data_IF_826857162267
#
_entry.id   IF_826857162267
#
_cell.length_a   1.000
_cell.length_b   1.000
_cell.length_c   1.000
_cell.angle_alpha   90.00
_cell.angle_beta   90.00
_cell.angle_gamma   90.00
#
_symmetry.space_group_name_H-M   'P 1'
#
loop_
_entity.id
_entity.type
_entity.pdbx_description
1 polymer ?
#
# COMPACT_ATOMS: atom_id res chain seq x y z
N UNK A 1 4.73 -0.72 -7.50
CA UNK A 1 4.59 0.55 -7.26
C UNK A 1 4.67 0.77 -6.03
N UNK A 2 5.47 1.99 -5.62
CA UNK A 2 5.96 2.24 -4.11
C UNK A 2 4.86 3.23 -3.96
N UNK A 3 4.15 2.45 -2.64
CA UNK A 3 3.59 3.35 -1.48
C UNK A 3 3.97 4.44 -0.71
N UNK A 4 3.14 5.35 -0.74
CA UNK A 4 4.58 6.68 0.31
C UNK A 4 3.55 6.68 1.31
N UNK A 5 4.41 6.83 2.38
CA UNK A 5 4.05 6.94 4.12
C UNK A 5 4.63 8.15 4.86
N UNK A 6 4.54 8.02 5.89
CA UNK A 6 4.78 9.21 7.15
C UNK A 6 5.03 7.99 8.33
N UNK A 7 5.89 8.13 9.32
CA UNK A 7 6.23 7.26 10.74
C UNK A 7 6.02 8.83 11.43
N UNK A 8 5.03 8.78 12.47
CA UNK A 8 4.95 9.49 13.58
C UNK A 8 5.40 9.43 15.19
N UNK A 9 4.75 9.87 15.59
CA UNK A 9 5.09 9.72 17.48
C UNK A 9 4.15 10.97 17.98
N UNK A 10 4.23 11.40 19.55
CA UNK A 10 4.10 12.26 20.13
C UNK A 10 5.12 13.57 19.67
N UNK A 11 6.20 13.52 19.38
CA UNK A 11 6.86 15.38 19.42
C UNK A 11 5.85 14.89 17.92
N UNK A 12 5.07 14.80 17.02
CA UNK A 12 4.59 15.47 15.73
C UNK A 12 3.17 16.10 16.81
N UNK A 13 3.00 15.79 17.91
CA UNK A 13 1.75 16.54 18.33
C UNK A 13 0.77 15.94 17.44
N UNK A 14 -0.45 16.87 17.26
CA UNK A 14 -1.66 16.75 16.79
C UNK A 14 -1.78 16.64 15.51
N UNK A 15 -1.74 14.92 14.77
CA UNK A 15 -1.81 14.70 13.67
C UNK A 15 -3.21 15.46 12.89
N UNK A 16 -3.12 15.38 11.55
CA UNK A 16 -4.54 15.65 10.45
C UNK A 16 -4.42 14.41 9.65
N UNK A 17 -4.77 13.70 9.85
CA UNK A 17 -4.74 12.47 8.95
C UNK A 17 -5.34 12.75 7.42
N UNK A 18 -6.65 13.67 7.74
CA UNK A 18 -7.55 13.72 6.33
C UNK A 18 -6.34 14.90 5.12
N UNK A 19 -5.40 15.72 6.07
CA UNK A 19 -4.41 16.45 5.66
C UNK A 19 -3.25 15.14 4.84
N UNK A 20 -2.82 14.07 5.74
CA UNK A 20 -1.92 13.19 4.89
C UNK A 20 -2.40 13.07 3.89
N UNK A 21 -3.57 11.98 4.05
CA UNK A 21 -4.40 11.51 2.51
C UNK A 21 -4.25 12.90 1.16
N UNK A 22 -5.08 13.64 1.43
CA UNK A 22 -4.96 14.83 0.41
C UNK A 22 -3.33 15.10 -0.30
N UNK A 23 -2.38 14.42 0.86
CA UNK A 23 -0.76 14.58 -0.02
C UNK A 23 0.02 13.30 -0.31
N UNK A 24 -1.34 12.48 -0.29
CA UNK A 24 -0.83 11.48 -1.43
C UNK A 24 -0.11 10.58 0.09
N UNK A 25 -0.24 10.67 1.49
CA UNK A 25 -0.01 9.58 2.15
C UNK A 25 -0.91 8.33 2.37
N UNK A 26 -0.55 7.34 2.32
CA UNK A 26 -0.96 5.80 2.00
C UNK A 26 -1.11 5.34 3.19
N UNK A 27 -0.36 5.33 3.95
CA UNK A 27 0.14 4.73 5.16
C UNK A 27 1.21 5.35 6.22
N UNK A 28 0.80 4.97 7.14
CA UNK A 28 1.45 5.74 8.82
C UNK A 28 2.00 4.44 9.64
N UNK A 29 3.31 4.72 10.14
CA UNK A 29 3.76 3.95 10.97
C UNK A 29 3.71 4.69 12.33
N UNK A 30 3.80 4.15 13.80
CA UNK A 30 3.11 4.95 14.72
C UNK A 30 3.79 4.64 15.88
N UNK A 31 4.60 5.53 16.83
CA UNK A 31 5.74 4.88 17.71
C UNK A 31 4.64 4.65 18.73
N UNK A 32 4.80 3.44 19.27
CA UNK A 32 3.92 3.13 20.42
C UNK A 32 4.90 3.08 21.99
N UNK A 33 5.89 3.13 21.72
CA UNK A 33 6.66 3.49 22.77
C UNK A 33 8.08 3.42 22.75
N UNK A 34 8.50 3.06 23.88
CA UNK A 34 10.37 2.70 24.42
C UNK A 34 10.46 2.08 25.20
N UNK A 35 11.84 1.64 25.14
CA UNK A 35 12.22 1.02 26.51
C UNK A 35 10.84 -0.41 26.96
N UNK A 36 11.49 -0.82 28.32
CA UNK A 36 11.05 -2.03 28.82
C UNK A 36 9.10 -1.59 29.24
N UNK A 37 8.81 -2.54 29.58
CA UNK A 37 7.07 -2.67 29.88
C UNK A 37 6.88 -1.62 31.09
N UNK A 38 6.60 -0.55 30.77
CA UNK A 38 6.82 0.49 31.75
C UNK A 38 5.56 1.41 31.37
N UNK A 39 4.33 1.48 31.77
CA UNK A 39 3.55 2.87 31.09
C UNK A 39 4.04 3.97 31.12
N UNK A 40 4.90 4.44 31.68
CA UNK A 40 5.22 5.44 31.73
C UNK A 40 6.35 5.74 30.56
N UNK A 41 6.63 4.67 29.60
CA UNK A 41 7.32 4.66 28.20
C UNK A 41 6.41 4.47 27.11
N UNK A 42 5.27 4.34 27.41
CA UNK A 42 3.99 4.24 26.75
C UNK A 42 3.84 5.91 25.62
N UNK A 43 3.83 5.85 24.37
CA UNK A 43 3.59 7.29 23.71
C UNK A 43 2.52 7.82 23.66
N UNK A 44 2.54 8.80 24.47
CA UNK A 44 1.16 9.57 24.58
C UNK A 44 0.18 9.60 23.84
N UNK A 45 0.59 9.51 22.78
CA UNK A 45 -0.30 9.92 21.45
C UNK A 45 -0.79 8.35 20.78
N UNK A 46 -0.33 7.11 21.34
CA UNK A 46 -0.28 6.27 20.49
C UNK A 46 -1.53 5.81 20.64
N UNK A 47 -2.28 5.67 21.47
CA UNK A 47 -4.11 5.33 21.05
C UNK A 47 -4.22 6.24 20.57
N UNK A 48 -4.44 7.69 20.58
CA UNK A 48 -4.95 8.64 19.83
C UNK A 48 -4.59 8.29 18.52
N UNK A 49 -3.62 8.25 17.99
CA UNK A 49 -3.07 8.56 16.69
C UNK A 49 -3.41 6.91 16.27
N UNK A 50 -3.61 6.08 16.28
CA UNK A 50 -4.09 4.81 15.86
C UNK A 50 -5.80 4.91 15.75
N UNK A 51 -6.37 5.24 16.82
CA UNK A 51 -7.87 5.87 16.36
C UNK A 51 -8.38 6.32 15.24
N UNK A 52 -7.31 7.49 15.00
CA UNK A 52 -7.76 8.26 14.22
C UNK A 52 -7.30 8.13 12.74
N UNK A 53 -6.25 7.01 12.35
CA UNK A 53 -5.93 6.31 11.15
C UNK A 53 -6.67 5.58 11.09
N UNK A 54 -7.23 4.51 11.95
CA UNK A 54 -8.64 3.54 11.23
C UNK A 54 -9.84 4.47 10.84
N UNK A 55 -10.03 5.81 12.33
CA UNK A 55 -11.62 6.57 11.87
C UNK A 55 -11.08 7.28 10.01
N UNK A 56 -9.78 7.62 9.72
CA UNK A 56 -9.30 7.94 8.48
C UNK A 56 -9.02 6.66 7.50
N UNK A 57 -9.51 5.53 7.81
CA UNK A 57 -9.23 4.62 6.41
C UNK A 57 -8.05 4.70 6.15
N UNK A 58 -7.21 4.93 7.32
CA UNK A 58 -5.69 5.07 6.34
C UNK A 58 -4.73 3.46 7.10
N UNK A 59 -4.60 2.80 6.65
CA UNK A 59 -3.41 1.78 6.93
C UNK A 59 -2.47 1.83 7.52
N UNK A 60 -2.41 1.02 8.95
CA UNK A 60 -1.17 1.52 9.91
C UNK A 60 -0.09 0.63 10.43
N UNK A 61 0.99 0.60 10.74
CA UNK A 61 1.73 0.20 11.46
C UNK A 61 2.54 0.56 13.09
N UNK A 62 3.41 0.19 13.92
CA UNK A 62 4.03 0.37 14.95
C UNK A 62 4.85 -0.01 14.88
N UNK A 63 6.09 0.90 15.81
CA UNK A 63 7.19 0.62 15.86
C UNK A 63 7.59 0.95 17.70
N UNK A 64 8.58 0.23 17.98
CA UNK A 64 9.49 0.48 19.67
C UNK A 64 10.34 0.96 19.38
N UNK A 65 10.72 1.87 20.12
CA UNK A 65 12.03 2.65 20.20
C UNK A 65 13.23 1.54 21.38
N UNK A 66 14.45 0.84 20.75
CA UNK A 66 14.64 0.10 21.64
C UNK A 66 15.69 0.85 22.69
N UNK A 67 15.90 0.37 24.23
CA UNK A 67 16.91 0.48 24.69
C UNK A 67 17.54 -0.65 25.42
N UNK A 68 17.55 -1.66 24.85
CA UNK A 68 17.40 -3.41 25.15
C UNK A 68 19.02 -3.82 24.99
N UNK A 69 20.07 -3.30 26.20
CA UNK A 69 21.11 -3.83 25.89
C UNK A 69 21.15 -5.35 26.51
N UNK A 70 20.54 -6.17 26.78
CA UNK A 70 20.47 -7.77 26.68
C UNK A 70 19.00 -8.28 26.06
N UNK A 71 19.40 -9.12 25.99
CA UNK A 71 17.74 -10.61 25.72
C UNK A 71 16.53 -10.35 26.60
N UNK A 72 16.89 -10.47 27.84
CA UNK A 72 15.56 -9.98 28.67
C UNK A 72 15.54 -8.65 28.76
N UNK A 73 15.90 -7.57 28.73
CA UNK A 73 15.49 -6.37 28.17
C UNK A 73 14.56 -6.41 27.35
N UNK A 74 15.30 -7.17 26.16
CA UNK A 74 14.46 -6.65 24.27
C UNK A 74 13.10 -7.83 24.56
N UNK A 75 12.80 -8.78 25.59
CA UNK A 75 11.81 -9.57 26.06
C UNK A 75 11.13 -8.84 26.76
N UNK A 76 11.28 -7.89 27.71
CA UNK A 76 10.82 -6.71 28.35
C UNK A 76 9.82 -5.98 27.13
N UNK A 77 10.67 -5.08 26.03
CA UNK A 77 10.30 -3.78 25.52
C UNK A 77 9.23 -5.15 24.11
N UNK A 78 9.41 -6.54 23.98
CA UNK A 78 8.20 -7.16 23.35
C UNK A 78 7.05 -7.38 24.50
N UNK A 79 7.39 -7.28 25.46
CA UNK A 79 6.56 -7.36 26.60
C UNK A 79 4.93 -6.03 26.21
N UNK A 80 6.15 -5.28 26.61
CA UNK A 80 5.52 -3.85 25.99
C UNK A 80 4.79 -3.64 25.48
N UNK A 81 5.04 -4.25 23.88
CA UNK A 81 4.47 -4.07 22.63
C UNK A 81 3.27 -4.64 22.38
N UNK A 82 3.53 -5.80 23.02
CA UNK A 82 2.57 -6.56 22.87
C UNK A 82 1.57 -6.40 23.85
N UNK A 83 1.23 -5.69 24.78
CA UNK A 83 0.24 -5.02 25.76
C UNK A 83 -0.13 -3.88 25.00
N UNK A 84 0.29 -2.87 24.24
CA UNK A 84 -0.10 -1.87 23.34
C UNK A 84 -1.15 -2.27 22.45
N UNK A 85 -0.51 -3.61 21.54
CA UNK A 85 -1.04 -4.17 20.12
C UNK A 85 -2.26 -5.07 20.39
N UNK A 86 -2.86 -5.14 21.83
CA UNK A 86 -3.52 -6.03 22.18
C UNK A 86 -5.11 -5.95 21.40
N UNK A 87 -5.57 -6.85 21.24
CA UNK A 87 -6.43 -6.54 20.16
C UNK A 87 -6.83 -5.38 19.06
N UNK A 88 -5.30 -5.09 18.30
CA UNK A 88 -5.26 -4.43 17.24
C UNK A 88 -4.60 -5.15 15.76
N UNK A 89 -4.77 -4.65 14.93
CA UNK A 89 -3.91 -5.69 13.83
C UNK A 89 -3.35 -4.02 12.68
N UNK A 90 -1.99 -4.57 13.13
CA UNK A 90 -1.16 -3.65 12.27
C UNK A 90 -1.03 -3.99 10.85
N UNK A 91 -1.75 -2.85 10.05
CA UNK A 91 -1.42 -3.72 8.95
C UNK A 91 0.17 -3.50 8.40
N UNK A 92 0.56 -2.38 8.75
CA UNK A 92 1.77 -2.29 7.92
C UNK A 92 3.33 -2.93 9.19
N UNK A 93 2.73 -3.71 9.65
CA UNK A 93 3.94 -4.78 10.69
C UNK A 93 4.26 -3.37 11.99
N UNK A 94 4.82 -4.56 12.82
CA UNK A 94 5.52 -4.66 13.74
C UNK A 94 6.97 -3.99 13.91
N UNK A 95 7.57 -3.02 14.03
CA UNK A 95 8.99 -2.74 13.80
C UNK A 95 9.71 -2.62 15.13
N UNK A 96 10.76 -3.26 15.37
CA UNK A 96 11.88 -2.61 16.39
C UNK A 96 12.94 -1.45 16.01
N UNK A 97 12.66 -0.74 16.02
CA UNK A 97 14.05 0.30 15.93
C UNK A 97 14.93 0.40 16.75
N UNK A 98 15.94 -0.16 16.13
CA UNK A 98 17.67 -0.34 16.89
C UNK A 98 18.39 0.89 16.56
N UNK A 99 18.21 1.97 16.67
CA UNK A 99 19.36 3.19 16.36
C UNK A 99 20.09 3.79 17.78
N UNK A 100 19.57 3.79 18.84
CA UNK A 100 19.94 4.64 19.85
C UNK A 100 21.00 4.53 20.45
N UNK A 101 22.05 5.23 20.55
CA UNK A 101 23.68 4.99 20.47
C UNK A 101 24.36 4.57 21.52
N UNK A 102 23.15 4.37 22.71
CA UNK A 102 24.10 3.69 23.29
C UNK A 102 23.90 2.00 23.36
N UNK A 103 23.25 1.87 22.43
CA UNK A 103 23.62 0.02 21.99
C UNK A 103 24.81 -0.08 21.30
N UNK A 104 25.01 0.90 21.15
CA UNK A 104 27.40 0.55 20.33
C UNK A 104 27.72 -0.22 21.31
N UNK A 105 27.87 -1.60 21.09
CA UNK A 105 28.62 -2.78 21.63
C UNK A 105 27.69 -3.51 22.63
N UNK A 106 26.71 -3.62 22.21
CA UNK A 106 25.56 -4.57 22.57
C UNK A 106 25.16 -5.49 21.42
N UNK A 107 25.31 -6.86 21.81
CA UNK A 107 24.69 -7.55 20.99
C UNK A 107 23.14 -7.57 20.50
N UNK A 108 23.00 -6.50 19.68
CA UNK A 108 21.72 -5.94 19.07
C UNK A 108 21.35 -7.36 17.79
N UNK A 109 22.21 -8.31 17.64
CA UNK A 109 21.34 -9.40 16.50
C UNK A 109 20.55 -10.02 17.92
N UNK A 110 21.32 -10.62 18.40
CA UNK A 110 20.01 -11.40 19.78
C UNK A 110 19.26 -10.39 20.52
N UNK A 111 18.98 -9.43 20.65
CA UNK A 111 17.88 -8.40 21.28
C UNK A 111 17.29 -7.99 20.05
N UNK A 112 17.39 -8.10 18.96
CA UNK A 112 16.52 -7.87 17.69
C UNK A 112 15.88 -8.85 17.53
N UNK A 113 16.56 -10.25 17.61
CA UNK A 113 15.88 -11.92 17.49
C UNK A 113 14.93 -11.85 18.58
N UNK A 114 15.18 -11.78 19.80
CA UNK A 114 14.38 -11.96 20.97
C UNK A 114 13.23 -10.86 20.39
N UNK A 115 12.82 -9.58 20.32
CA UNK A 115 11.74 -8.83 20.14
C UNK A 115 10.87 -9.60 18.79
N UNK A 116 11.41 -9.87 17.98
CA UNK A 116 10.75 -10.16 16.35
C UNK A 116 10.17 -11.74 16.76
N UNK A 117 10.93 -12.20 17.15
CA UNK A 117 10.62 -13.78 17.20
C UNK A 117 9.54 -13.58 18.16
N UNK A 118 9.12 -13.09 19.52
CA UNK A 118 7.95 -12.70 20.46
C UNK A 118 6.72 -12.28 19.62
N UNK A 119 7.08 -11.42 18.83
CA UNK A 119 6.05 -10.48 17.41
C UNK A 119 5.20 -11.70 17.13
N UNK A 120 6.43 -12.67 16.09
CA UNK A 120 6.02 -12.96 15.56
C UNK A 120 5.24 -14.33 15.67
N UNK A 121 5.61 -15.26 16.94
CA UNK A 121 4.97 -16.15 17.86
C UNK A 121 3.20 -15.43 18.38
N UNK A 122 2.87 -14.16 18.95
CA UNK A 122 1.90 -13.38 18.42
C UNK A 122 1.42 -13.06 17.48
N UNK A 123 1.54 -13.68 16.49
CA UNK A 123 0.89 -13.59 15.33
C UNK A 123 1.20 -11.95 14.45
N UNK A 124 1.95 -11.41 14.74
CA UNK A 124 2.46 -10.00 14.14
C UNK A 124 3.14 -9.84 13.07
N UNK A 125 3.22 -9.54 11.77
CA UNK A 125 4.21 -8.97 11.07
C UNK A 125 5.73 -8.25 11.49
N UNK A 126 6.75 -9.24 11.67
CA UNK A 126 7.63 -8.18 11.99
C UNK A 126 8.67 -7.70 11.75
N UNK A 127 9.97 -6.32 11.74
CA UNK A 127 10.62 -6.13 11.18
C UNK A 127 11.72 -5.50 11.71
N UNK A 128 12.86 -5.10 11.33
CA UNK A 128 13.99 -4.22 12.13
C UNK A 128 14.22 -2.69 11.25
N UNK A 129 13.90 -1.69 12.02
CA UNK A 129 14.19 -0.25 11.81
C UNK A 129 15.39 -0.20 12.11
N UNK A 130 16.81 0.57 11.08
CA UNK A 130 17.39 1.17 11.46
C UNK A 130 18.55 1.78 10.29
N UNK A 131 19.31 2.53 10.58
CA UNK A 131 19.57 3.29 9.78
C UNK A 131 20.62 2.13 8.99
N UNK A 132 21.13 2.61 7.68
CA UNK A 132 22.05 1.73 6.65
C UNK A 132 23.26 1.75 7.46
N UNK A 133 23.41 2.78 8.18
CA UNK A 133 25.31 2.15 9.09
C UNK A 133 25.21 0.78 10.01
N UNK A 134 23.78 1.43 10.60
CA UNK A 134 23.23 0.10 11.75
C UNK A 134 23.32 -1.25 10.86
N UNK A 135 22.34 -1.02 10.05
CA UNK A 135 22.18 -2.55 9.36
C UNK A 135 23.26 -3.48 8.47
N UNK A 136 24.01 -2.33 7.89
CA UNK A 136 25.48 -2.82 7.40
C UNK A 136 26.83 -2.79 7.81
N UNK A 137 26.49 -3.15 9.34
CA UNK A 137 27.38 -2.56 10.65
C UNK A 137 26.95 -3.98 11.41
N UNK A 138 26.21 -3.38 13.11
CA UNK A 138 26.15 -3.96 13.85
C UNK A 138 25.00 -5.20 13.49
N UNK A 139 23.82 -4.95 12.90
CA UNK A 139 23.03 -5.72 12.18
C UNK A 139 23.02 -6.84 10.95
N UNK A 140 23.89 -6.47 10.74
CA UNK A 140 24.43 -7.44 9.54
C UNK A 140 24.83 -8.56 9.92
N UNK A 141 23.86 -9.35 10.28
CA UNK A 141 23.62 -10.78 10.43
C UNK A 141 22.61 -11.55 9.33
N UNK A 142 23.08 -12.85 9.18
CA UNK A 142 22.26 -13.87 8.68
C UNK A 142 20.96 -14.57 9.29
N UNK A 143 21.12 -14.77 10.66
CA UNK A 143 20.42 -14.63 11.86
C UNK A 143 19.16 -13.56 11.55
N UNK A 144 19.60 -12.52 10.93
CA UNK A 144 18.42 -11.51 10.88
C UNK A 144 17.73 -11.12 9.79
N UNK A 145 18.32 -12.35 8.39
CA UNK A 145 17.68 -11.96 7.04
C UNK A 145 16.16 -12.55 7.08
N UNK A 146 15.19 -12.91 8.13
CA UNK A 146 14.16 -13.88 8.04
C UNK A 146 13.36 -12.83 8.54
N UNK A 147 13.55 -11.34 8.93
CA UNK A 147 12.57 -10.32 9.20
C UNK A 147 13.08 -9.32 8.42
N UNK A 148 11.68 -8.50 8.22
CA UNK A 148 11.84 -7.81 7.09
C UNK A 148 12.85 -6.06 7.35
N UNK A 149 13.07 -5.37 6.76
CA UNK A 149 13.76 -4.10 7.18
C UNK A 149 13.28 -2.89 6.55
N UNK A 150 13.21 -1.83 7.60
CA UNK A 150 12.90 -0.82 7.38
C UNK A 150 13.91 0.05 7.45
N UNK A 151 14.59 0.41 6.48
CA UNK A 151 16.05 1.22 5.67
C UNK A 151 15.54 2.97 6.53
N UNK A 152 16.57 3.58 7.00
CA UNK A 152 16.62 4.77 7.17
C UNK A 152 17.88 5.30 6.43
N UNK A 153 17.84 6.12 5.13
CA UNK A 153 18.47 6.82 4.71
C UNK A 153 18.31 7.84 3.62
N UNK A 154 18.66 8.95 4.23
CA UNK A 154 17.59 10.03 3.34
C UNK A 154 18.52 10.62 2.50
N UNK A 155 18.40 9.81 1.37
CA UNK A 155 19.16 9.83 0.47
C UNK A 155 18.03 10.58 -0.83
N UNK A 156 18.48 10.53 -2.12
CA UNK A 156 17.81 10.44 -3.33
C UNK A 156 17.53 9.08 -3.51
N UNK A 157 18.25 7.85 -2.95
CA UNK A 157 18.13 6.37 -3.46
C UNK A 157 18.81 5.87 -2.14
N UNK A 158 17.89 4.80 -1.95
CA UNK A 158 18.05 3.73 -0.99
C UNK A 158 19.63 3.02 -1.41
N UNK A 159 20.80 2.65 -0.93
CA UNK A 159 21.67 2.10 -1.20
C UNK A 159 21.88 0.64 0.08
N UNK A 160 21.00 0.53 0.51
CA UNK A 160 21.05 -1.21 1.03
C UNK A 160 21.11 -2.40 -0.06
N UNK A 161 21.88 -3.09 0.08
CA UNK A 161 22.00 -4.13 -1.06
C UNK A 161 21.46 -5.41 -0.69
N UNK A 162 20.64 -5.71 0.85
CA UNK A 162 19.78 -6.74 1.20
C UNK A 162 18.42 -6.41 0.60
N UNK A 163 17.55 -7.37 0.95
CA UNK A 163 15.92 -7.10 1.08
C UNK A 163 15.68 -6.41 1.79
N UNK A 164 15.12 -5.28 1.39
CA UNK A 164 14.33 -4.28 2.65
C UNK A 164 12.86 -3.91 1.58
N UNK A 165 11.83 -3.74 2.90
CA UNK A 165 10.05 -3.52 2.29
C UNK A 165 9.95 -2.04 2.45
N UNK A 166 10.72 -1.25 3.42
CA UNK A 166 10.26 -0.14 3.57
C UNK A 166 11.83 0.35 3.70
N UNK A 167 11.93 1.79 3.10
CA UNK A 167 12.67 2.90 3.17
C UNK A 167 12.26 4.19 3.54
N UNK A 168 12.64 5.20 4.73
CA UNK A 168 12.84 5.88 5.26
C UNK A 168 14.12 6.84 4.42
N UNK A 169 13.13 8.00 3.45
CA UNK A 169 13.64 8.88 2.82
C UNK A 169 14.41 9.95 2.72
N UNK A 170 13.71 10.63 3.83
CA UNK A 170 13.79 12.00 4.47
C UNK A 170 13.15 11.69 5.84
N UNK A 171 13.91 13.12 7.02
CA UNK A 171 13.06 13.61 8.04
C UNK A 171 12.77 14.97 7.80
N UNK A 172 12.04 15.20 6.69
CA UNK A 172 12.00 16.58 6.42
C UNK A 172 11.04 17.10 5.31
N UNK A 173 9.72 15.71 5.48
CA UNK A 173 8.89 16.04 4.71
C UNK A 173 7.91 16.66 5.02
N UNK A 174 7.23 17.71 4.42
CA UNK A 174 6.44 18.89 4.60
C UNK A 174 5.49 18.76 3.96
N UNK A 175 4.02 18.39 4.94
CA UNK A 175 3.19 18.09 4.63
C UNK A 175 2.32 19.11 5.68
N UNK A 176 1.16 20.04 5.36
CA UNK A 176 -0.19 21.34 6.17
C UNK A 176 0.98 21.46 7.23
N UNK A 177 2.55 21.94 6.72
CA UNK A 177 3.24 23.24 7.52
C UNK A 177 3.84 22.36 8.60
N UNK A 178 3.70 21.19 8.71
CA UNK A 178 4.61 20.63 9.60
C UNK A 178 6.00 19.24 8.88
N UNK A 179 6.98 18.91 9.72
CA UNK A 179 7.84 18.00 9.26
C UNK A 179 7.07 16.75 9.54
N UNK A 180 7.30 15.49 8.96
CA UNK A 180 7.46 14.06 8.64
C UNK A 180 8.59 13.54 8.44
N UNK A 181 8.52 12.37 9.21
CA UNK A 181 9.98 11.55 8.59
C UNK A 181 9.07 10.52 7.43
N UNK A 182 9.72 10.65 6.15
CA UNK A 182 9.00 10.46 4.72
C UNK A 182 9.68 9.00 4.54
N UNK A 183 8.81 8.25 4.05
CA UNK A 183 8.49 6.69 3.90
C UNK A 183 8.68 6.11 2.41
N UNK A 184 9.01 5.59 1.27
CA UNK A 184 8.51 4.07 0.66
C UNK A 184 8.13 2.89 1.00
N UNK A 185 7.06 1.99 1.08
CA UNK A 185 6.76 0.86 0.81
C UNK A 185 7.06 0.37 -0.12
N UNK A 186 7.58 -0.89 -0.41
CA UNK A 186 7.59 -1.79 -1.29
C UNK A 186 6.72 -2.97 -1.63
N UNK A 187 6.36 -3.28 -0.79
CA UNK A 187 5.42 -4.31 -0.40
C UNK A 187 4.17 -4.20 -0.41
N UNK A 188 3.07 -4.54 -0.53
CA UNK A 188 2.12 -4.88 0.09
C UNK A 188 1.03 -5.75 1.20
N UNK A 189 2.15 -4.78 2.28
CA UNK A 189 1.39 -5.57 3.53
C UNK A 189 0.19 -5.58 3.77
N UNK A 190 -0.79 -4.88 3.46
CA UNK A 190 -2.39 -5.53 4.55
C UNK A 190 -2.52 -6.51 3.98
N UNK A 191 -2.18 -7.02 2.51
CA UNK A 191 -2.41 -8.34 1.92
C UNK A 191 -1.87 -9.31 2.60
N UNK A 192 -0.18 -9.22 2.59
CA UNK A 192 0.48 -10.34 3.07
C UNK A 192 -0.11 -10.53 4.66
N UNK A 193 -0.34 -9.83 5.77
CA UNK A 193 -0.38 -9.55 7.09
C UNK A 193 -2.11 -9.58 6.89
N UNK A 194 -3.24 -9.94 5.94
CA UNK A 194 -4.44 -10.85 5.95
C UNK A 194 -3.93 -12.09 5.77
N UNK A 195 -3.60 -12.12 4.71
CA UNK A 195 -3.09 -13.34 4.63
C UNK A 195 -2.42 -14.26 5.96
N UNK A 196 -1.21 -13.60 6.21
CA UNK A 196 -0.92 -14.36 7.22
C UNK A 196 -2.27 -14.59 8.57
N UNK A 197 -3.43 -13.79 8.75
CA UNK A 197 -3.66 -13.77 9.40
C UNK A 197 -5.42 -15.13 9.30
N UNK A 198 -4.98 -15.50 8.11
CA UNK A 198 -5.90 -16.42 7.61
C UNK A 198 -7.02 -15.54 7.22
N UNK A 199 -7.15 -14.37 6.70
CA UNK A 199 -7.95 -13.70 5.93
C UNK A 199 -7.20 -13.40 5.23
N UNK A 200 -7.60 -14.83 3.82
CA UNK A 200 -7.95 -14.69 2.83
C UNK A 200 -8.32 -13.54 2.36
N UNK A 201 -8.43 -12.87 1.60
CA UNK A 201 -9.18 -11.64 0.45
C UNK A 201 -10.21 -13.00 0.04
N UNK A 202 -10.93 -12.98 0.83
CA UNK A 202 -12.18 -13.36 -0.60
C UNK A 202 -11.80 -12.31 -1.65
N UNK A 203 -11.55 -12.43 -2.99
CA UNK A 203 -11.16 -11.41 -3.72
C UNK A 203 -13.03 -11.58 -4.04
N UNK A 204 -13.27 -10.47 -3.46
CA UNK A 204 -14.52 -9.71 -4.01
C UNK A 204 -14.31 -10.23 -5.53
N UNK A 205 -14.18 -11.07 -6.36
CA UNK A 205 -15.20 -11.68 -7.75
C UNK A 205 -16.23 -12.35 -7.14
N UNK A 206 -16.68 -10.84 -6.98
CA UNK A 206 -18.39 -10.38 -6.73
C UNK A 206 -18.39 -10.47 -8.68
N UNK A 207 -18.70 -11.71 -8.61
CA UNK A 207 -18.92 -12.83 -10.56
C UNK A 207 -19.88 -11.36 -10.89
N UNK A 208 -20.06 -10.63 -11.58
CA UNK A 208 -20.78 -9.33 -11.90
C UNK A 208 -22.11 -10.74 -12.13
N UNK A 209 -22.94 -10.24 -11.72
CA UNK A 209 -24.07 -11.36 -11.77
C UNK A 209 -24.72 -11.15 -13.43
N UNK A 210 -25.59 -11.70 -14.08
CA UNK A 210 -25.53 -11.63 -15.10
C UNK A 210 -26.12 -10.14 -15.79
N UNK A 211 -27.24 -9.80 -15.11
CA UNK A 211 -27.80 -8.67 -14.94
C UNK A 211 -26.44 -7.23 -14.77
N UNK A 212 -26.04 -7.30 -13.75
CA UNK A 212 -25.04 -6.57 -13.90
C UNK A 212 -23.75 -6.32 -15.12
N UNK A 213 -23.55 -7.46 -15.56
CA UNK A 213 -22.97 -7.42 -16.62
C UNK A 213 -23.29 -7.24 -18.18
N UNK A 214 -24.87 -7.58 -18.14
CA UNK A 214 -25.40 -7.07 -19.13
C UNK A 214 -25.19 -6.09 -18.99
N UNK A 215 -25.67 -5.17 -18.05
CA UNK A 215 -25.53 -3.26 -18.09
C UNK A 215 -24.25 -2.73 -17.85
N UNK A 216 -23.38 -3.31 -17.76
CA UNK A 216 -21.83 -3.23 -18.40
C UNK A 216 -21.60 -3.01 -19.78
N UNK A 217 -21.88 -4.30 -20.63
CA UNK A 217 -21.84 -4.45 -21.54
C UNK A 217 -22.86 -3.42 -22.75
N UNK A 218 -24.40 -3.37 -22.12
CA UNK A 218 -24.88 -2.24 -22.49
C UNK A 218 -24.56 -0.83 -22.56
N UNK A 219 -23.77 -0.29 -21.53
CA UNK A 219 -23.04 1.42 -21.65
C UNK A 219 -21.86 0.99 -22.26
N UNK A 220 -20.94 -0.13 -22.42
CA UNK A 220 -19.71 -0.15 -23.02
C UNK A 220 -20.46 0.04 -24.39
N UNK A 221 -21.13 -0.82 -25.35
CA UNK A 221 -21.25 -0.63 -26.55
C UNK A 221 -22.26 0.77 -26.58
N UNK A 222 -23.06 1.18 -25.77
CA UNK A 222 -23.09 2.69 -25.58
C UNK A 222 -22.04 3.32 -25.97
N UNK A 223 -21.17 3.79 -25.35
CA UNK A 223 -19.76 4.67 -25.59
C UNK A 223 -19.09 4.04 -26.75
N UNK A 224 -18.77 3.23 -27.26
CA UNK A 224 -18.16 3.01 -29.05
C UNK A 224 -19.15 3.79 -29.61
N UNK A 225 -20.65 3.57 -29.62
CA UNK A 225 -21.45 3.67 -30.22
C UNK A 225 -21.58 5.49 -30.70
N UNK A 226 -20.77 6.40 -29.51
CA UNK A 226 -20.11 7.55 -29.96
C UNK A 226 -18.90 7.99 -30.44
N UNK A 227 -17.86 6.73 -30.35
CA UNK A 227 -16.85 7.39 -31.15
C UNK A 227 -16.62 7.37 -32.60
N UNK A 228 -15.89 8.35 -33.00
CA UNK A 228 -15.72 8.87 -34.36
C UNK A 228 -15.28 7.96 -34.99
N UNK A 229 -15.04 8.10 -36.72
CA UNK A 229 -14.48 7.35 -37.22
C UNK A 229 -13.26 7.50 -37.35
N UNK A 230 -12.54 6.38 -37.56
CA UNK A 230 -11.00 6.50 -37.49
C UNK A 230 -10.29 6.76 -38.91
N UNK A 231 -9.71 7.85 -38.81
CA UNK A 231 -8.70 8.18 -39.86
C UNK A 231 -8.88 7.70 -41.01
N UNK A 232 -7.99 6.41 -40.79
CA UNK A 232 -7.69 5.10 -41.88
C UNK A 232 -9.42 4.39 -42.19
N UNK A 233 -11.01 4.73 -42.11
CA UNK A 233 -11.45 4.07 -42.43
C UNK A 233 -12.55 5.30 -42.83
N UNK A 234 -12.06 6.36 -42.37
CA UNK A 234 -13.24 7.42 -43.25
C UNK A 234 -13.63 7.70 -44.74
N UNK A 235 -12.91 6.91 -45.67
CA UNK A 235 -13.08 7.51 -47.12
C UNK A 235 -14.07 5.91 -47.62
N UNK A 236 -13.81 4.74 -46.84
CA UNK A 236 -14.40 3.65 -46.93
C UNK A 236 -16.28 4.11 -46.20
N UNK A 237 -16.27 4.66 -45.45
CA UNK A 237 -17.46 4.80 -44.48
C UNK A 237 -18.17 5.86 -45.27
N UNK A 238 -17.52 6.67 -45.88
CA UNK A 238 -18.48 7.71 -46.67
C UNK A 238 -18.82 6.76 -48.23
N UNK A 239 -18.03 6.42 -48.43
CA UNK A 239 -18.30 5.44 -49.77
C UNK A 239 -19.61 4.02 -49.65
N UNK A 240 -19.20 3.84 -48.49
CA UNK A 240 -20.58 2.71 -48.09
C UNK A 240 -22.15 3.41 -47.85
N UNK A 241 -21.84 4.71 -47.34
CA UNK A 241 -23.10 5.54 -47.06
C UNK A 241 -23.36 6.04 -48.30
N UNK A 242 -22.36 6.68 -48.92
CA UNK A 242 -22.85 7.37 -50.34
C UNK A 242 -23.36 6.27 -50.75
N UNK A 243 -23.08 5.18 -51.32
CA UNK A 243 -23.88 4.22 -51.82
C UNK A 243 -24.87 3.42 -51.49
N UNK A 244 -25.66 3.95 -50.09
CA UNK A 244 -26.79 3.45 -49.49
C UNK A 244 -26.51 1.64 -48.88
N UNK A 245 -25.18 1.14 -49.17
CA UNK A 245 -24.84 0.03 -48.59
C UNK A 245 -24.96 -0.25 -46.94
N UNK A 246 -24.90 0.85 -46.50
CA UNK A 246 -24.62 0.92 -44.69
C UNK A 246 -25.19 2.71 -44.51
N UNK A 247 -26.46 2.68 -44.09
CA UNK A 247 -27.05 3.77 -43.63
C UNK A 247 -26.82 4.49 -42.56
N UNK A 248 -26.27 3.17 -41.12
CA UNK A 248 -26.58 3.27 -39.73
C UNK A 248 -28.11 3.18 -39.40
N UNK A 249 -28.32 4.04 -38.01
CA UNK A 249 -29.00 3.75 -37.64
C UNK A 249 -30.33 4.91 -37.22
N UNK A 250 -31.76 4.78 -37.47
CA UNK A 250 -32.61 5.68 -37.29
C UNK A 250 -32.50 7.00 -36.90
N UNK A 251 -31.83 7.25 -36.41
CA UNK A 251 -30.86 8.83 -35.35
C UNK A 251 -30.17 9.18 -36.31
N UNK A 252 -29.37 8.59 -37.12
CA UNK A 252 -28.56 9.08 -38.20
C UNK A 252 -26.96 8.87 -37.81
N UNK A 253 -26.98 7.60 -36.40
CA UNK A 253 -25.65 7.50 -36.24
C UNK A 253 -24.98 6.21 -36.65
N UNK A 254 -23.54 6.61 -37.28
CA UNK A 254 -23.28 5.05 -37.57
C UNK A 254 -22.76 4.02 -37.15
N UNK A 255 -22.35 4.28 -35.71
CA UNK A 255 -21.58 4.00 -34.67
C UNK A 255 -20.41 2.80 -35.14
N UNK A 256 -19.32 3.97 -35.79
CA UNK A 256 -18.57 2.98 -36.11
C UNK A 256 -17.51 2.02 -35.75
N UNK A 257 -17.58 2.04 -34.64
CA UNK A 257 -16.65 1.25 -33.85
C UNK A 257 -17.44 0.02 -32.62
N UNK A 258 -18.88 0.03 -33.18
CA UNK A 258 -19.86 -0.70 -32.68
C UNK A 258 -19.48 -2.21 -33.39
N UNK A 259 -19.82 -3.70 -32.83
CA UNK A 259 -19.75 -4.85 -33.87
C UNK A 259 -21.08 -4.42 -34.67
N UNK A 260 -20.21 -5.76 -35.55
CA UNK A 260 -21.75 -5.58 -36.87
C UNK A 260 -21.96 -6.58 -36.49
N UNK A 261 -23.47 -6.72 -36.63
CA UNK A 261 -24.43 -8.39 -36.38
C UNK A 261 -24.38 -9.28 -37.58
N UNK A 262 -24.90 -10.30 -37.46
CA UNK A 262 -25.13 -11.26 -38.78
C UNK A 262 -26.24 -10.22 -39.77
N UNK A 263 -27.28 -10.20 -39.25
CA UNK A 263 -28.18 -9.72 -39.74
C UNK A 263 -28.07 -7.97 -40.45
N UNK A 264 -27.24 -7.16 -39.60
CA UNK A 264 -26.57 -6.25 -40.26
C UNK A 264 -25.67 -5.97 -41.45
N UNK A 265 -24.57 -7.92 -41.32
CA UNK A 265 -24.12 -7.63 -42.39
C UNK A 265 -25.03 -8.72 -43.96
N UNK A 266 -25.86 -9.07 -43.51
CA UNK A 266 -26.95 -9.67 -44.39
C UNK A 266 -27.36 -8.38 -44.91
N UNK A 267 -27.83 -7.78 -44.91
CA UNK A 267 -28.77 -6.50 -45.11
C UNK A 267 -27.73 -5.80 -45.79
N UNK A 268 -26.10 -5.48 -45.65
CA UNK A 268 -25.51 -5.02 -46.69
C UNK A 268 -24.96 -5.68 -47.84
N UNK A 269 -24.62 -7.16 -47.67
CA UNK A 269 -24.21 -7.87 -48.69
C UNK A 269 -25.89 -8.08 -49.71
N UNK A 270 -26.89 -8.01 -49.24
CA UNK A 270 -27.95 -7.93 -49.74
C UNK A 270 -28.07 -6.34 -50.96
N UNK A 271 -27.81 -5.38 -49.92
CA UNK A 271 -28.25 -3.92 -50.75
C UNK A 271 -26.74 -4.07 -52.13
N UNK A 272 -25.99 -4.76 -52.11
CA UNK A 272 -24.81 -4.85 -52.68
C UNK A 272 -25.24 -5.61 -54.02
N UNK A 273 -26.01 -6.73 -53.57
CA UNK A 273 -26.41 -7.79 -54.82
C UNK A 273 -27.44 -7.51 -55.26
N UNK A 274 -28.63 -5.94 -54.77
CA UNK A 274 -29.93 -5.32 -55.80
C UNK A 274 -29.06 -4.43 -56.15
N UNK A 275 -27.85 -4.04 -56.53
CA UNK A 275 -27.27 -3.00 -57.38
C UNK A 275 -26.83 -3.21 -58.74
#
# INVERSE_FOLDING_TARGET
MAIKGVDISEHNGSVNFSTLKNNGVEFVIIRMGYGSNYTNQDDKRFAENVKKAEAAGMPWGAYLYSYAKNTSMAKSEAEHALRLLKGKTPLYGVWYDVEDPQLSGVDVVATSQTFCDAMEDAGYYAGIYASLSWLNGSLNSSKLDKYDKWVAQWNSSCTYKKAYGIWQYTDKLVIGGKNFDGNWAYKDYPSIIKAMNGETEEEDDEMLTYDQWKDYMERYEQEKAKEKVSSWAKDAVEFVQKEGLMNGDADGSFRPQSNVTRQELAAVLKNEHDK
#
